data_IF_413899307531
#
_entry.id   IF_413899307531
#
_cell.length_a   1.000
_cell.length_b   1.000
_cell.length_c   1.000
_cell.angle_alpha   90.00
_cell.angle_beta   90.00
_cell.angle_gamma   90.00
#
_symmetry.space_group_name_H-M   'P 1'
#
loop_
_entity.id
_entity.type
_entity.pdbx_description
1 polymer ?
#
# COMPACT_ATOMS: atom_id res chain seq x y z
N UNK A 1 9.13 -3.47 -4.17
CA UNK A 1 9.64 -2.12 -4.11
C UNK A 1 9.89 -0.91 -5.01
N UNK A 2 9.31 0.23 -5.76
CA UNK A 2 10.04 0.91 -6.40
C UNK A 2 10.53 2.40 -6.27
N UNK A 3 11.33 2.77 -6.25
CA UNK A 3 11.76 4.59 -5.69
C UNK A 3 13.40 5.09 -6.04
N UNK A 4 13.70 5.82 -6.01
CA UNK A 4 14.88 6.57 -6.02
C UNK A 4 15.90 6.39 -4.79
N UNK A 5 16.92 5.50 -4.86
CA UNK A 5 17.95 5.30 -3.96
C UNK A 5 18.69 6.07 -3.70
N UNK A 6 19.29 7.07 -4.46
CA UNK A 6 20.95 7.44 -4.90
C UNK A 6 21.64 6.81 -4.83
N UNK A 7 21.74 5.32 -5.55
CA UNK A 7 22.04 4.13 -5.25
C UNK A 7 22.89 3.56 -6.96
N UNK A 8 23.64 4.20 -7.12
CA UNK A 8 24.67 3.23 -8.31
C UNK A 8 25.35 2.20 -7.88
N UNK A 9 24.77 1.25 -8.64
CA UNK A 9 24.73 -0.81 -8.10
C UNK A 9 25.69 -1.03 -9.22
N UNK A 10 25.89 -0.43 -10.32
CA UNK A 10 26.63 -0.76 -11.45
C UNK A 10 26.01 -1.88 -12.18
N UNK A 11 26.96 -3.34 -12.49
CA UNK A 11 26.31 -4.28 -12.88
C UNK A 11 26.85 -4.90 -11.53
N UNK A 12 27.15 -4.78 -10.01
CA UNK A 12 27.14 -5.76 -9.08
C UNK A 12 26.24 -7.06 -8.72
N UNK A 13 25.64 -8.21 -8.90
CA UNK A 13 25.19 -8.88 -8.48
C UNK A 13 24.53 -8.78 -7.02
N UNK A 14 22.68 -9.13 -7.28
CA UNK A 14 21.82 -8.68 -6.32
C UNK A 14 21.94 -9.95 -5.42
N UNK A 15 22.29 -11.10 -5.95
CA UNK A 15 22.19 -12.49 -4.92
C UNK A 15 23.92 -12.69 -4.63
N UNK A 16 23.94 -13.81 -4.11
CA UNK A 16 25.16 -14.88 -3.79
C UNK A 16 24.98 -15.59 -4.70
N UNK A 17 26.73 -15.92 -5.08
CA UNK A 17 27.33 -16.53 -6.15
C UNK A 17 27.91 -17.89 -5.54
N UNK A 18 26.93 -18.75 -4.76
CA UNK A 18 27.16 -20.11 -4.19
C UNK A 18 29.05 -20.62 -4.72
N UNK A 19 28.65 -20.48 -6.48
CA UNK A 19 30.41 -21.29 -6.96
C UNK A 19 31.61 -19.96 -6.84
N UNK A 20 30.86 -19.17 -6.44
CA UNK A 20 32.19 -18.05 -6.60
C UNK A 20 32.50 -17.28 -4.81
N UNK A 21 31.56 -17.60 -4.20
CA UNK A 21 32.20 -16.99 -2.64
C UNK A 21 31.88 -18.19 -1.55
N UNK A 22 33.32 -18.97 -2.51
CA UNK A 22 33.73 -19.96 -1.55
C UNK A 22 33.87 -19.72 -0.16
N UNK A 23 33.50 -19.03 0.59
CA UNK A 23 33.66 -18.96 2.26
C UNK A 23 32.29 -19.41 2.66
N UNK A 24 31.97 -19.56 2.46
CA UNK A 24 30.35 -20.44 3.28
C UNK A 24 30.88 -21.43 3.34
N UNK A 25 31.97 -22.13 3.88
CA UNK A 25 32.02 -23.51 4.27
C UNK A 25 31.03 -24.13 5.49
N UNK A 26 30.78 -25.15 5.41
CA UNK A 26 29.69 -26.27 6.21
C UNK A 26 29.30 -25.61 6.88
N UNK A 27 27.77 -26.05 6.98
CA UNK A 27 26.61 -26.42 8.27
C UNK A 27 25.42 -26.61 7.69
N UNK A 28 24.58 -26.43 6.52
CA UNK A 28 23.22 -26.65 6.40
C UNK A 28 23.36 -27.85 5.59
N UNK A 29 23.70 -28.57 5.45
CA UNK A 29 23.19 -29.88 4.70
C UNK A 29 21.41 -30.13 4.92
N UNK A 30 20.53 -29.62 4.56
CA UNK A 30 19.23 -30.13 4.40
C UNK A 30 18.16 -29.42 3.59
N UNK A 31 17.50 -29.70 3.19
CA UNK A 31 16.77 -29.91 1.72
C UNK A 31 16.69 -28.92 0.66
N UNK A 32 16.20 -29.43 -0.41
CA UNK A 32 15.85 -29.14 -2.06
C UNK A 32 15.10 -27.77 -1.78
N UNK A 33 15.53 -27.05 -1.09
CA UNK A 33 15.26 -25.58 -1.19
C UNK A 33 15.54 -25.16 -3.16
N UNK A 34 14.64 -24.86 -4.19
CA UNK A 34 15.66 -23.77 -5.70
C UNK A 34 16.18 -22.46 -4.78
N UNK A 35 17.33 -22.27 -5.20
CA UNK A 35 17.74 -21.46 -5.08
C UNK A 35 16.88 -20.17 -5.67
N UNK A 36 16.94 -19.30 -4.77
CA UNK A 36 16.23 -17.57 -5.39
C UNK A 36 16.66 -17.71 -6.51
N UNK A 37 17.34 -18.27 -7.17
CA UNK A 37 18.12 -17.53 -8.17
C UNK A 37 17.42 -18.49 -9.57
N UNK A 38 17.09 -19.57 -9.14
CA UNK A 38 16.63 -20.49 -10.05
C UNK A 38 15.21 -20.33 -10.28
N UNK A 39 14.90 -19.66 -9.46
CA UNK A 39 13.39 -19.03 -9.76
C UNK A 39 13.57 -17.91 -11.44
N UNK A 40 14.69 -16.87 -10.72
CA UNK A 40 15.09 -16.29 -12.40
C UNK A 40 15.40 -17.21 -14.10
N UNK A 41 15.54 -18.07 -13.49
CA UNK A 41 15.96 -19.26 -14.88
C UNK A 41 14.43 -19.88 -15.45
N UNK A 42 14.10 -20.57 -14.36
CA UNK A 42 12.76 -21.19 -14.40
C UNK A 42 11.29 -19.91 -15.24
N UNK A 43 11.63 -18.21 -14.76
CA UNK A 43 10.73 -17.39 -15.22
C UNK A 43 11.56 -17.09 -17.14
N UNK A 44 12.49 -17.52 -16.98
CA UNK A 44 13.62 -16.69 -18.74
C UNK A 44 13.99 -15.21 -17.91
N UNK A 45 13.78 -14.70 -17.09
CA UNK A 45 14.87 -14.07 -16.65
C UNK A 45 16.20 -13.90 -16.50
N UNK A 46 16.70 -12.72 -16.94
CA UNK A 46 18.29 -13.29 -17.09
C UNK A 46 18.73 -12.89 -15.46
N UNK A 47 20.02 -14.23 -15.14
CA UNK A 47 20.78 -13.95 -13.34
C UNK A 47 21.70 -12.77 -13.46
N UNK A 48 21.87 -12.29 -14.73
CA UNK A 48 23.01 -10.81 -14.91
C UNK A 48 21.90 -9.71 -15.14
N UNK A 49 22.13 -8.71 -14.42
CA UNK A 49 21.38 -7.54 -15.07
C UNK A 49 22.51 -6.66 -16.02
N UNK A 50 21.95 -6.01 -17.04
CA UNK A 50 22.43 -4.80 -17.86
C UNK A 50 22.19 -3.70 -17.24
N UNK A 51 23.38 -3.06 -17.03
CA UNK A 51 23.06 -1.68 -16.69
C UNK A 51 23.95 -0.99 -17.53
N UNK A 52 23.97 -0.08 -17.91
CA UNK A 52 24.63 1.15 -19.15
C UNK A 52 25.67 1.82 -17.84
N UNK A 53 24.65 2.19 -16.74
CA UNK A 53 25.76 2.34 -15.97
C UNK A 53 26.22 1.66 -15.03
N UNK A 54 27.70 1.86 -15.39
CA UNK A 54 28.71 0.97 -14.75
C UNK A 54 29.39 1.12 -13.55
N UNK A 55 29.09 2.86 -12.86
CA UNK A 55 29.83 3.17 -11.88
C UNK A 55 28.76 2.73 -10.73
N UNK A 56 29.36 2.27 -9.81
CA UNK A 56 29.45 1.71 -7.88
C UNK A 56 29.79 2.84 -7.28
N UNK A 57 28.88 3.46 -6.81
CA UNK A 57 29.04 4.70 -5.13
C UNK A 57 28.76 3.64 -3.94
N UNK A 58 29.09 4.28 -2.77
CA UNK A 58 28.96 3.30 -1.66
C UNK A 58 27.83 3.41 -1.17
N UNK A 59 26.59 4.17 -1.67
CA UNK A 59 25.48 3.69 -0.91
C UNK A 59 25.14 2.14 -2.08
N UNK A 60 25.76 2.57 -3.34
CA UNK A 60 25.17 0.87 -4.21
C UNK A 60 25.52 -0.22 -3.32
N UNK A 61 26.78 -0.23 -2.91
CA UNK A 61 27.19 -1.08 -2.27
C UNK A 61 26.41 -1.96 -1.10
N UNK A 62 25.98 -0.69 -0.18
CA UNK A 62 25.38 -1.26 1.11
C UNK A 62 23.61 -1.82 0.41
N UNK A 63 23.14 -1.11 -0.82
CA UNK A 63 22.19 -1.31 -1.21
C UNK A 63 21.99 -2.95 -1.81
N UNK A 64 23.31 -2.80 -2.83
CA UNK A 64 23.45 -4.85 -3.07
C UNK A 64 23.32 -5.80 -1.88
N UNK A 65 23.83 -5.52 -0.49
CA UNK A 65 24.32 -6.24 0.64
C UNK A 65 22.49 -6.45 1.16
N UNK A 66 21.88 -5.09 0.95
CA UNK A 66 20.75 -4.90 1.09
C UNK A 66 19.98 -6.34 0.38
N UNK A 67 19.81 -5.79 -0.59
CA UNK A 67 19.08 -7.03 -1.75
C UNK A 67 19.70 -8.59 -1.62
N UNK A 68 20.61 -8.80 -1.31
CA UNK A 68 21.27 -9.90 -1.57
C UNK A 68 20.70 -10.47 0.24
N UNK A 69 20.60 -10.00 0.87
CA UNK A 69 20.33 -9.97 2.66
C UNK A 69 19.01 -10.21 2.59
N UNK A 70 17.99 -9.49 1.90
CA UNK A 70 16.28 -9.82 1.58
C UNK A 70 16.18 -10.26 0.88
N UNK A 71 16.91 -11.10 0.07
CA UNK A 71 16.29 -12.00 -0.72
C UNK A 71 15.39 -11.40 -2.09
N UNK A 72 16.09 -9.86 -2.64
CA UNK A 72 15.00 -9.39 -3.43
C UNK A 72 16.15 -8.89 -4.81
N UNK A 73 15.64 -8.57 -6.11
CA UNK A 73 16.14 -9.12 -6.92
C UNK A 73 15.85 -7.44 -7.88
N UNK A 74 17.22 -6.83 -8.16
CA UNK A 74 16.63 -5.80 -9.39
C UNK A 74 16.17 -5.96 -10.06
N UNK A 75 14.95 -5.09 -10.67
CA UNK A 75 14.42 -5.55 -12.15
C UNK A 75 15.04 -5.18 -13.11
N UNK A 76 15.76 -3.65 -13.04
CA UNK A 76 16.32 -2.73 -14.51
C UNK A 76 17.29 -3.73 -14.68
N UNK A 77 17.62 -3.39 -15.86
CA UNK A 77 18.52 -4.20 -16.94
C UNK A 77 18.48 -5.47 -17.22
N UNK A 78 16.89 -6.25 -16.53
CA UNK A 78 16.72 -8.11 -16.54
C UNK A 78 15.42 -8.09 -17.33
N UNK A 79 14.53 -7.02 -17.59
CA UNK A 79 13.24 -7.27 -18.21
C UNK A 79 13.10 -6.89 -19.66
N UNK A 80 12.77 -7.34 -20.49
CA UNK A 80 12.68 -7.45 -22.44
C UNK A 80 12.99 -5.95 -22.74
N UNK A 81 11.65 -5.65 -22.08
CA UNK A 81 11.86 -3.94 -22.85
C UNK A 81 13.17 -3.05 -22.02
N UNK A 82 13.81 -3.39 -20.91
CA UNK A 82 14.89 -2.54 -20.70
C UNK A 82 15.65 -3.42 -20.52
N UNK A 83 16.54 -4.62 -20.80
CA UNK A 83 17.36 -5.23 -21.29
C UNK A 83 18.70 -4.24 -21.79
N UNK A 84 18.58 -3.35 -22.38
CA UNK A 84 19.60 -2.60 -21.75
C UNK A 84 20.19 -1.66 -20.44
N UNK A 85 19.58 -1.75 -19.88
CA UNK A 85 19.87 -0.83 -18.47
C UNK A 85 19.52 0.79 -18.52
N UNK A 86 18.54 0.97 -19.16
CA UNK A 86 18.60 2.49 -19.79
C UNK A 86 18.81 3.52 -18.28
N UNK A 87 19.27 4.50 -18.25
CA UNK A 87 19.56 5.29 -17.05
C UNK A 87 18.02 5.64 -16.49
N UNK A 88 17.96 5.98 -15.46
CA UNK A 88 16.65 6.30 -14.96
C UNK A 88 16.98 7.67 -14.40
N UNK A 89 18.21 8.67 -14.74
CA UNK A 89 18.35 10.26 -13.84
C UNK A 89 19.16 10.60 -14.99
N UNK A 90 18.46 11.36 -15.97
CA UNK A 90 19.33 12.83 -17.05
C UNK A 90 20.12 11.73 -17.97
N UNK A 91 19.17 10.81 -18.16
CA UNK A 91 20.96 9.58 -19.39
C UNK A 91 21.72 9.88 -19.07
N UNK A 92 22.25 9.35 -17.65
CA UNK A 92 23.65 9.71 -17.08
C UNK A 92 23.54 8.08 -15.82
N UNK A 93 22.66 8.22 -15.28
CA UNK A 93 22.68 6.88 -14.01
C UNK A 93 21.44 6.15 -13.62
N UNK A 94 21.65 5.18 -13.34
CA UNK A 94 20.28 4.44 -12.58
C UNK A 94 20.78 4.30 -11.26
N UNK A 95 19.58 4.83 -11.02
CA UNK A 95 19.72 4.92 -9.31
C UNK A 95 18.40 4.75 -8.74
N UNK A 96 16.94 5.09 -9.84
CA UNK A 96 15.73 4.57 -9.64
C UNK A 96 15.83 3.19 -9.90
N UNK A 97 15.36 2.40 -8.84
CA UNK A 97 15.08 0.49 -9.05
C UNK A 97 13.66 -0.14 -9.19
N UNK A 98 13.52 -0.34 -9.32
CA UNK A 98 12.19 -1.92 -9.46
C UNK A 98 12.91 -2.84 -8.67
N UNK A 99 12.24 -3.24 -7.49
CA UNK A 99 12.93 -4.75 -7.02
C UNK A 99 11.80 -5.69 -6.98
N UNK A 100 12.19 -6.85 -6.78
CA UNK A 100 10.99 -7.87 -6.40
C UNK A 100 11.66 -9.40 -5.29
N UNK A 101 10.77 -9.98 -4.76
CA UNK A 101 11.17 -10.70 -4.20
C UNK A 101 11.31 -11.92 -4.83
N UNK A 102 11.55 -13.35 -5.67
CA UNK A 102 11.18 -14.54 -5.58
C UNK A 102 9.74 -14.73 -6.03
N UNK A 103 8.89 -14.61 -4.74
CA UNK A 103 7.25 -14.93 -5.02
C UNK A 103 6.39 -13.89 -5.89
N UNK A 104 6.92 -12.59 -5.80
CA UNK A 104 6.29 -11.23 -6.62
C UNK A 104 6.69 -11.23 -8.17
N UNK A 105 7.90 -12.16 -8.79
CA UNK A 105 8.50 -12.16 -9.94
C UNK A 105 6.93 -12.54 -11.00
N UNK A 106 6.73 -13.86 -10.51
CA UNK A 106 5.26 -14.05 -11.66
C UNK A 106 4.11 -13.46 -11.78
N UNK A 107 4.14 -12.07 -10.70
CA UNK A 107 3.02 -11.37 -11.39
C UNK A 107 3.83 -10.05 -12.19
N UNK A 108 5.23 -10.10 -12.21
CA UNK A 108 5.86 -9.00 -12.94
C UNK A 108 5.73 -9.20 -14.67
N UNK A 109 5.04 -8.66 -15.83
CA UNK A 109 5.13 -8.92 -16.87
C UNK A 109 5.98 -8.32 -17.62
N UNK A 110 6.14 -6.72 -17.13
CA UNK A 110 6.87 -6.01 -17.99
C UNK A 110 7.42 -4.65 -16.80
N UNK A 111 8.92 -4.15 -17.18
CA UNK A 111 9.39 -3.18 -17.04
C UNK A 111 10.19 -1.92 -18.17
N UNK A 112 9.89 -0.88 -17.97
CA UNK A 112 10.13 -0.22 -18.66
C UNK A 112 10.91 1.20 -17.95
N UNK A 113 11.51 2.22 -18.63
CA UNK A 113 12.15 3.36 -18.67
C UNK A 113 11.78 4.08 -19.57
N UNK A 114 10.54 5.40 -19.24
CA UNK A 114 10.20 6.08 -20.06
C UNK A 114 10.81 7.40 -20.38
N UNK A 115 10.37 7.52 -21.67
CA UNK A 115 11.59 8.80 -22.07
C UNK A 115 11.61 10.21 -20.81
N UNK A 116 12.96 10.73 -20.88
CA UNK A 116 12.56 11.44 -19.69
C UNK A 116 12.07 12.75 -20.16
N UNK A 117 10.86 13.34 -19.16
CA UNK A 117 9.97 14.45 -19.57
C UNK A 117 9.99 15.06 -18.41
N UNK A 118 10.52 16.71 -18.82
CA UNK A 118 11.32 17.67 -18.35
C UNK A 118 9.49 18.24 -17.32
N UNK A 119 8.52 18.22 -18.12
CA UNK A 119 7.55 18.60 -17.21
C UNK A 119 7.04 17.56 -15.95
N UNK A 120 7.61 16.70 -15.87
CA UNK A 120 7.46 15.22 -14.54
C UNK A 120 8.42 15.08 -13.80
N UNK A 121 9.59 15.57 -13.90
CA UNK A 121 10.89 15.38 -13.11
C UNK A 121 11.67 16.55 -13.92
N UNK A 122 12.68 17.11 -13.22
CA UNK A 122 13.86 17.96 -13.67
C UNK A 122 15.12 16.93 -13.92
N UNK A 123 15.25 15.21 -13.09
CA UNK A 123 16.06 14.63 -12.89
C UNK A 123 15.76 13.58 -13.77
N UNK A 124 14.95 12.79 -13.11
CA UNK A 124 14.14 11.21 -13.21
C UNK A 124 13.03 11.30 -14.62
N UNK A 125 13.69 10.24 -15.04
CA UNK A 125 13.04 9.59 -16.04
C UNK A 125 11.83 8.06 -15.34
N UNK A 126 10.93 8.25 -15.95
CA UNK A 126 9.60 7.69 -15.12
C UNK A 126 9.98 6.23 -15.15
N UNK A 127 9.78 5.55 -14.19
CA UNK A 127 9.41 3.77 -14.01
C UNK A 127 8.00 3.63 -14.52
N UNK A 128 7.51 2.37 -15.54
CA UNK A 128 6.24 1.85 -16.01
C UNK A 128 6.78 0.47 -15.27
N UNK A 129 5.83 -0.50 -14.37
CA UNK A 129 5.86 -1.54 -14.07
C UNK A 129 4.55 -2.06 -15.02
N UNK A 130 4.34 -3.25 -15.22
CA UNK A 130 3.04 -3.72 -15.25
C UNK A 130 3.27 -5.03 -14.61
N UNK A 131 1.73 -5.24 -14.31
CA UNK A 131 1.49 -6.58 -13.17
C UNK A 131 0.74 -7.26 -14.08
N UNK A 132 0.87 -9.01 -14.01
CA UNK A 132 -0.48 -10.07 -14.19
C UNK A 132 -1.56 -9.61 -12.87
N UNK A 133 -2.80 -9.97 -12.70
CA UNK A 133 -3.34 -10.00 -11.76
C UNK A 133 -4.06 -11.25 -12.05
N UNK A 134 -4.37 -12.10 -11.34
CA UNK A 134 -5.09 -13.92 -11.46
C UNK A 134 -6.56 -13.34 -11.46
N UNK A 135 -6.60 -12.28 -10.88
CA UNK A 135 -8.25 -11.83 -11.14
C UNK A 135 -8.84 -11.95 -12.32
N UNK A 136 -9.76 -13.19 -12.78
CA UNK A 136 -10.22 -13.00 -13.64
C UNK A 136 -11.04 -11.56 -13.27
N UNK A 137 -10.98 -10.34 -13.80
CA UNK A 137 -11.69 -9.29 -13.96
C UNK A 137 -12.72 -9.61 -14.69
N UNK A 138 -13.87 -10.12 -13.70
CA UNK A 138 -15.38 -10.48 -14.36
C UNK A 138 -15.62 -9.22 -15.28
N UNK A 139 -15.33 -9.69 -16.53
CA UNK A 139 -15.45 -8.25 -17.78
C UNK A 139 -16.98 -8.07 -17.45
N UNK A 140 -17.95 -8.42 -16.85
CA UNK A 140 -19.14 -8.42 -16.62
C UNK A 140 -19.68 -7.39 -15.58
N UNK A 141 -18.61 -7.63 -14.35
CA UNK A 141 -18.61 -6.72 -13.30
C UNK A 141 -17.65 -5.43 -13.10
N UNK A 142 -16.80 -5.24 -14.07
CA UNK A 142 -15.97 -4.09 -14.89
C UNK A 142 -17.15 -3.86 -16.14
N UNK A 143 -17.96 -4.12 -17.07
CA UNK A 143 -18.89 -3.68 -17.82
C UNK A 143 -20.28 -3.42 -16.88
N UNK A 144 -21.04 -3.81 -16.24
CA UNK A 144 -21.01 -2.99 -15.10
C UNK A 144 -21.64 -2.11 -14.45
N UNK A 145 -19.99 -2.30 -13.19
CA UNK A 145 -19.87 -1.01 -12.85
C UNK A 145 -19.13 0.14 -13.42
N UNK A 146 -18.54 0.14 -15.07
CA UNK A 146 -18.41 0.75 -16.17
C UNK A 146 -19.33 1.21 -17.49
N UNK A 147 -19.85 0.39 -17.10
CA UNK A 147 -21.06 0.54 -18.27
C UNK A 147 -22.26 0.43 -18.21
N UNK A 148 -22.93 0.44 -16.57
CA UNK A 148 -24.48 1.38 -16.37
C UNK A 148 -23.95 2.70 -17.59
N UNK A 149 -24.18 2.67 -18.88
CA UNK A 149 -24.74 3.77 -19.37
C UNK A 149 -26.07 4.59 -18.63
N UNK A 150 -25.54 4.80 -17.51
CA UNK A 150 -26.75 5.06 -16.70
C UNK A 150 -27.86 5.88 -17.63
N UNK A 151 -29.19 5.11 -17.90
CA UNK A 151 -30.87 5.55 -18.75
C UNK A 151 -31.32 6.58 -17.94
N UNK A 152 -31.17 7.64 -18.52
CA UNK A 152 -31.60 8.92 -17.82
C UNK A 152 -32.82 8.87 -18.46
N UNK A 153 -33.79 9.35 -17.60
CA UNK A 153 -34.91 9.72 -17.71
C UNK A 153 -34.90 10.99 -18.44
N UNK A 154 -35.60 10.80 -19.97
CA UNK A 154 -35.30 11.91 -20.30
C UNK A 154 -36.52 13.50 -19.53
N UNK A 155 -36.10 14.81 -20.11
CA UNK A 155 -36.37 15.39 -19.20
C UNK A 155 -37.62 15.77 -18.87
N UNK A 156 -38.30 15.98 -17.61
CA UNK A 156 -39.61 16.93 -17.56
C UNK A 156 -40.01 17.40 -18.35
N UNK A 157 -41.58 16.77 -18.71
CA UNK A 157 -42.36 17.42 -20.06
C UNK A 157 -43.82 17.52 -18.91
N UNK A 158 -44.22 19.20 -19.01
CA UNK A 158 -45.95 19.36 -17.75
C UNK A 158 -46.93 19.08 -18.34
N UNK A 159 -46.74 18.61 -20.16
CA UNK A 159 -47.84 18.04 -20.52
C UNK A 159 -48.21 16.60 -20.01
N UNK A 160 -46.88 15.87 -19.90
CA UNK A 160 -47.54 14.31 -19.44
C UNK A 160 -47.28 14.20 -17.89
N UNK A 161 -47.88 15.61 -17.63
CA UNK A 161 -47.78 14.27 -15.80
C UNK A 161 -48.93 13.82 -15.31
N UNK A 162 -49.74 13.87 -16.34
CA UNK A 162 -50.98 13.37 -15.90
C UNK A 162 -50.90 11.31 -16.17
N UNK A 163 -49.85 11.64 -17.41
CA UNK A 163 -49.68 10.07 -18.02
C UNK A 163 -48.58 9.39 -16.77
N UNK A 164 -47.89 10.10 -16.45
CA UNK A 164 -46.77 9.99 -15.05
C UNK A 164 -47.37 9.49 -14.16
N UNK A 165 -48.35 10.01 -13.33
CA UNK A 165 -49.48 9.57 -12.43
C UNK A 165 -50.04 8.17 -12.40
N UNK A 166 -50.56 8.32 -13.57
CA UNK A 166 -51.21 7.10 -14.05
C UNK A 166 -49.99 5.65 -14.50
N UNK A 167 -48.52 5.97 -14.81
CA UNK A 167 -47.27 4.81 -14.48
C UNK A 167 -46.78 4.79 -13.43
N UNK A 168 -47.69 5.16 -12.31
CA UNK A 168 -47.23 4.99 -10.71
C UNK A 168 -47.79 3.74 -10.67
N UNK A 169 -46.83 2.72 -10.50
CA UNK A 169 -47.65 1.18 -10.23
C UNK A 169 -48.07 0.84 -8.78
N UNK A 170 -49.41 1.51 -8.42
CA UNK A 170 -50.01 1.04 -6.99
C UNK A 170 -49.93 -0.15 -6.05
N UNK A 171 -49.60 -1.01 -6.96
CA UNK A 171 -49.29 -2.15 -6.22
C UNK A 171 -48.06 -2.01 -5.36
N UNK A 172 -47.06 -1.40 -6.06
CA UNK A 172 -45.89 -1.18 -5.05
C UNK A 172 -45.95 -0.13 -4.22
N UNK A 173 -46.94 0.91 -4.37
CA UNK A 173 -46.94 2.28 -3.66
C UNK A 173 -47.61 1.51 -2.50
N UNK A 174 -48.63 0.41 -2.72
CA UNK A 174 -49.27 -0.47 -1.94
C UNK A 174 -48.79 -1.15 -0.25
N UNK A 175 -47.25 -1.91 -1.29
CA UNK A 175 -46.33 -2.89 -0.59
C UNK A 175 -45.78 -1.77 0.40
N UNK A 176 -44.93 -0.59 0.00
CA UNK A 176 -44.58 0.16 0.52
C UNK A 176 -44.87 0.54 1.62
N UNK A 177 -46.18 1.13 1.32
CA UNK A 177 -47.60 1.40 2.86
C UNK A 177 -47.86 0.54 3.95
N UNK A 178 -48.08 -0.72 3.53
CA UNK A 178 -47.96 -2.18 4.49
C UNK A 178 -46.60 -2.00 5.08
N UNK A 179 -45.56 -2.26 4.40
CA UNK A 179 -44.18 -2.04 4.80
C UNK A 179 -44.03 -1.10 6.41
N UNK A 180 -44.32 -0.16 5.84
CA UNK A 180 -44.59 1.22 6.38
C UNK A 180 -45.23 1.08 7.92
N UNK A 181 -46.55 0.42 7.31
CA UNK A 181 -47.55 0.43 9.00
C UNK A 181 -47.13 -0.65 9.31
N UNK A 182 -46.41 -1.56 9.09
CA UNK A 182 -45.75 -2.69 10.20
C UNK A 182 -44.52 -2.07 10.98
N UNK A 183 -43.49 -1.50 10.43
CA UNK A 183 -42.82 -0.98 10.97
C UNK A 183 -42.86 0.06 12.01
N UNK A 184 -44.44 1.01 11.72
CA UNK A 184 -44.55 1.44 13.10
C UNK A 184 -45.33 1.10 14.11
N UNK A 185 -45.81 -0.24 13.84
CA UNK A 185 -46.69 -0.92 14.86
C UNK A 185 -45.10 -1.86 15.84
N UNK A 186 -43.77 -2.04 15.40
CA UNK A 186 -43.11 -2.92 15.47
C UNK A 186 -41.55 -1.73 15.72
N UNK A 187 -41.27 -0.39 16.47
CA UNK A 187 -40.42 0.18 16.49
C UNK A 187 -38.93 -0.36 16.84
N UNK A 188 -39.18 -1.13 17.63
CA UNK A 188 -37.78 -1.97 18.40
C UNK A 188 -37.16 -2.89 17.47
N UNK A 189 -37.32 -3.17 16.23
CA UNK A 189 -36.94 -4.54 15.38
C UNK A 189 -36.86 -3.62 14.03
N UNK A 190 -37.22 -1.80 13.98
CA UNK A 190 -36.68 -1.96 12.85
C UNK A 190 -35.28 -1.34 12.29
N UNK A 191 -34.09 -1.81 11.71
CA UNK A 191 -32.99 -1.51 11.27
C UNK A 191 -32.74 -1.00 10.17
N UNK A 192 -31.60 -0.21 10.25
CA UNK A 192 -31.17 1.38 9.63
C UNK A 192 -31.39 0.69 7.97
N UNK A 193 -31.08 -0.47 7.64
CA UNK A 193 -30.95 -1.60 6.40
C UNK A 193 -32.87 -1.50 6.04
N UNK A 194 -33.74 -1.74 6.65
CA UNK A 194 -35.00 -1.88 6.60
C UNK A 194 -35.29 -0.74 6.11
N UNK A 195 -35.12 0.60 6.42
CA UNK A 195 -35.23 1.93 6.22
C UNK A 195 -34.51 2.10 4.89
N UNK A 196 -33.38 1.88 4.53
CA UNK A 196 -32.82 2.14 3.18
C UNK A 196 -33.17 0.99 2.13
N UNK A 197 -34.16 0.27 2.17
CA UNK A 197 -34.52 -0.52 1.37
C UNK A 197 -35.80 0.15 0.79
N UNK A 198 -36.77 0.40 1.89
CA UNK A 198 -38.25 1.30 1.88
C UNK A 198 -37.76 2.92 0.84
N UNK A 199 -36.62 3.32 0.83
CA UNK A 199 -35.82 4.09 0.65
C UNK A 199 -35.77 4.18 -1.02
N UNK A 200 -35.03 2.89 -1.50
CA UNK A 200 -34.62 2.37 -2.49
C UNK A 200 -36.20 1.99 -3.20
N UNK A 201 -37.35 1.33 -2.81
CA UNK A 201 -38.19 0.87 -3.24
C UNK A 201 -39.03 2.10 -4.35
N UNK A 202 -38.90 3.48 -2.80
CA UNK A 202 -39.58 4.66 -3.01
C UNK A 202 -38.79 5.22 -4.37
N UNK A 203 -37.73 5.34 -4.33
CA UNK A 203 -36.99 5.87 -5.55
C UNK A 203 -37.12 5.02 -7.14
N UNK A 204 -36.98 3.73 -6.97
CA UNK A 204 -37.23 2.81 -7.86
C UNK A 204 -38.45 2.85 -8.45
N UNK A 205 -39.92 2.54 -7.81
CA UNK A 205 -41.19 3.15 -8.21
C UNK A 205 -41.29 4.49 -8.84
N UNK A 206 -40.75 5.39 -8.42
CA UNK A 206 -40.68 6.96 -8.74
C UNK A 206 -39.81 7.04 -10.03
N UNK A 207 -38.89 6.17 -10.23
CA UNK A 207 -37.70 6.30 -11.64
C UNK A 207 -38.56 5.44 -12.62
N UNK A 208 -39.05 3.99 -12.58
CA UNK A 208 -39.62 3.45 -13.32
C UNK A 208 -40.87 4.01 -14.15
N UNK A 209 -41.52 4.53 -13.54
CA UNK A 209 -42.77 5.60 -13.57
C UNK A 209 -42.60 6.28 -14.66
N UNK A 210 -41.03 7.20 -14.45
CA UNK A 210 -40.74 8.54 -15.14
C UNK A 210 -40.03 7.83 -16.32
N UNK A 211 -38.94 6.98 -16.14
CA UNK A 211 -38.86 5.89 -17.35
C UNK A 211 -39.67 5.71 -18.46
N UNK A 212 -40.83 4.85 -18.05
CA UNK A 212 -42.73 4.34 -18.80
C UNK A 212 -42.78 5.84 -19.60
N UNK A 213 -43.35 6.89 -18.84
CA UNK A 213 -43.47 8.08 -19.18
C UNK A 213 -42.95 8.57 -20.26
N UNK A 214 -41.88 9.31 -19.91
CA UNK A 214 -40.78 9.91 -20.32
C UNK A 214 -39.30 9.20 -21.70
N UNK A 215 -39.33 8.08 -21.52
CA UNK A 215 -38.70 7.06 -21.80
C UNK A 215 -36.92 7.85 -21.44
N UNK A 216 -36.41 6.65 -22.02
CA UNK A 216 -35.03 6.66 -21.85
C UNK A 216 -34.23 7.36 -22.32
N UNK A 217 -33.17 8.21 -22.66
CA UNK A 217 -32.19 8.07 -23.11
C UNK A 217 -30.89 7.49 -23.24
N UNK A 218 -30.57 6.51 -23.63
CA UNK A 218 -28.68 6.24 -24.10
C UNK A 218 -28.27 7.11 -24.33
N UNK A 219 -26.92 7.21 -23.25
CA UNK A 219 -25.97 8.49 -23.86
C UNK A 219 -25.02 7.28 -24.86
N UNK A 220 -25.67 7.27 -25.60
CA UNK A 220 -24.18 6.62 -26.71
C UNK A 220 -22.99 7.45 -26.53
N UNK A 221 -22.06 7.34 -25.37
CA UNK A 221 -20.80 7.65 -25.73
C UNK A 221 -20.57 7.16 -27.08
N UNK A 222 -20.45 7.85 -28.02
CA UNK A 222 -19.70 7.49 -29.23
C UNK A 222 -18.20 6.96 -29.00
N UNK A 223 -17.72 6.29 -29.04
CA UNK A 223 -16.64 5.36 -28.75
C UNK A 223 -15.15 6.33 -28.56
N UNK A 224 -15.11 7.19 -27.29
CA UNK A 224 -14.19 8.17 -27.22
C UNK A 224 -14.07 8.82 -25.40
N UNK A 225 -13.18 8.10 -24.62
CA UNK A 225 -13.04 8.45 -23.35
C UNK A 225 -13.95 8.19 -22.58
N UNK A 226 -13.30 6.86 -21.82
CA UNK A 226 -13.49 6.26 -20.49
C UNK A 226 -13.49 7.92 -19.72
N UNK A 227 -15.12 7.55 -19.09
CA UNK A 227 -15.37 8.93 -18.39
C UNK A 227 -14.69 8.23 -17.18
N UNK A 228 -13.47 9.48 -16.61
CA UNK A 228 -13.35 9.38 -15.07
C UNK A 228 -13.82 8.73 -14.32
N UNK A 229 -13.11 7.51 -13.51
CA UNK A 229 -13.19 7.16 -12.01
C UNK A 229 -13.49 7.75 -11.41
N UNK A 230 -14.53 7.99 -10.21
CA UNK A 230 -15.06 8.91 -9.65
C UNK A 230 -14.03 8.70 -8.39
N UNK A 231 -12.82 8.12 -8.48
CA UNK A 231 -11.99 8.23 -7.53
C UNK A 231 -11.52 9.78 -7.99
N UNK A 232 -12.26 10.81 -7.34
CA UNK A 232 -11.89 12.35 -6.74
C UNK A 232 -10.25 12.12 -6.57
N UNK A 233 -9.03 11.84 -7.59
CA UNK A 233 -8.07 12.04 -7.26
C UNK A 233 -7.84 13.40 -6.76
N UNK A 234 -7.51 13.45 -5.67
CA UNK A 234 -7.79 14.54 -4.38
C UNK A 234 -6.32 15.28 -5.26
N UNK A 235 -5.44 15.01 -5.12
CA UNK A 235 -3.83 15.32 -6.14
C UNK A 235 -4.31 15.41 -7.91
N UNK A 236 -5.55 15.27 -8.31
CA UNK A 236 -5.57 15.89 -9.57
C UNK A 236 -6.63 16.68 -10.02
N UNK A 237 -6.96 17.81 -9.00
CA UNK A 237 -8.16 18.65 -9.07
C UNK A 237 -8.47 19.39 -10.74
N UNK A 238 -9.80 20.12 -10.63
CA UNK A 238 -10.05 21.11 -11.58
C UNK A 238 -8.79 22.02 -12.17
N UNK A 239 -8.16 22.45 -11.35
CA UNK A 239 -6.89 23.29 -11.61
C UNK A 239 -5.66 22.47 -11.95
N UNK A 240 -5.14 21.48 -11.94
CA UNK A 240 -4.76 20.74 -12.63
C UNK A 240 -4.95 20.22 -14.07
N UNK A 241 -5.95 19.94 -14.02
CA UNK A 241 -6.49 20.02 -15.98
C UNK A 241 -6.46 20.98 -16.39
N UNK A 242 -6.66 22.20 -15.85
CA UNK A 242 -6.72 23.56 -16.61
C UNK A 242 -5.66 23.78 -16.89
N UNK A 243 -4.57 23.83 -16.11
CA UNK A 243 -2.99 23.92 -16.51
C UNK A 243 -2.47 22.94 -17.04
N UNK A 244 -3.03 21.68 -17.41
CA UNK A 244 -2.30 20.91 -18.01
C UNK A 244 -3.19 20.97 -19.47
N UNK A 245 -4.14 21.68 -19.95
CA UNK A 245 -4.81 22.05 -21.05
C UNK A 245 -4.34 23.21 -21.83
N UNK A 246 -3.79 24.07 -20.90
CA UNK A 246 -3.69 25.41 -21.36
C UNK A 246 -1.26 25.19 -21.88
N UNK A 247 -1.17 24.14 -21.18
CA UNK A 247 0.35 24.12 -21.16
C UNK A 247 0.39 22.82 -22.57
N UNK A 248 -0.80 22.41 -23.18
CA UNK A 248 -0.88 21.18 -24.53
C UNK A 248 -1.60 22.34 -25.49
N UNK A 249 -2.31 23.51 -25.08
CA UNK A 249 -2.76 24.31 -25.75
C UNK A 249 -1.16 25.05 -26.84
N UNK A 250 -0.30 25.96 -25.41
CA UNK A 250 0.90 26.49 -25.77
C UNK A 250 1.73 25.36 -26.52
N UNK A 251 2.27 24.44 -26.36
CA UNK A 251 2.90 23.34 -26.64
C UNK A 251 2.26 23.23 -28.08
N UNK A 252 1.10 23.10 -29.04
CA UNK A 252 0.68 22.98 -30.90
C UNK A 252 1.31 24.12 -30.91
N UNK A 253 0.58 25.20 -30.47
CA UNK A 253 0.92 26.75 -30.82
C UNK A 253 2.43 26.86 -31.56
N UNK A 254 3.31 26.82 -30.31
CA UNK A 254 4.53 26.54 -30.64
C UNK A 254 5.31 25.86 -31.47
N UNK A 255 4.89 24.53 -31.86
CA UNK A 255 5.34 23.44 -32.94
C UNK A 255 4.35 24.14 -34.22
N UNK A 256 3.33 24.65 -34.34
CA UNK A 256 3.06 24.78 -35.69
C UNK A 256 3.30 26.47 -36.02
N UNK A 257 3.81 27.50 -34.87
CA UNK A 257 4.10 28.76 -35.32
C UNK A 257 5.38 29.09 -35.14
N UNK A 258 6.22 28.27 -34.03
CA UNK A 258 7.65 28.61 -34.00
C UNK A 258 7.86 30.02 -33.11
N UNK A 259 6.80 31.00 -33.31
CA UNK A 259 7.90 32.66 -33.07
C UNK A 259 8.19 32.56 -31.71
N UNK A 260 8.58 33.68 -30.83
CA UNK A 260 9.27 33.93 -29.83
C UNK A 260 7.92 33.93 -28.49
N UNK A 261 6.86 35.00 -29.00
CA UNK A 261 5.97 35.05 -28.64
C UNK A 261 4.83 33.50 -27.71
N UNK A 262 5.03 32.85 -28.85
CA UNK A 262 4.64 31.13 -28.67
C UNK A 262 5.50 30.32 -27.61
N UNK A 263 6.58 30.56 -27.64
CA UNK A 263 7.97 30.01 -26.75
C UNK A 263 7.86 30.41 -25.70
N UNK A 264 7.35 31.69 -25.36
CA UNK A 264 7.55 32.61 -23.91
C UNK A 264 6.06 31.75 -23.46
N UNK A 265 4.74 32.01 -24.32
CA UNK A 265 3.64 31.47 -24.08
C UNK A 265 3.62 29.47 -23.17
N UNK A 266 4.24 29.17 -24.02
CA UNK A 266 4.45 27.47 -23.80
C UNK A 266 5.29 28.00 -22.14
N UNK A 267 6.65 28.59 -22.34
CA UNK A 267 7.17 28.90 -20.72
C UNK A 267 6.20 29.25 -19.61
N UNK A 268 5.94 29.90 -19.99
CA UNK A 268 4.60 30.38 -18.30
C UNK A 268 3.66 29.00 -18.43
N UNK A 269 3.37 28.81 -19.36
CA UNK A 269 1.89 27.87 -18.98
C UNK A 269 2.63 26.36 -18.76
N UNK A 270 3.98 26.22 -19.03
CA UNK A 270 4.90 25.47 -18.45
C UNK A 270 5.04 25.10 -16.86
N UNK A 271 5.75 26.56 -16.42
CA UNK A 271 5.74 27.09 -15.16
C UNK A 271 4.37 27.25 -14.54
N UNK A 272 3.74 27.16 -14.68
CA UNK A 272 2.15 27.60 -14.09
C UNK A 272 2.08 25.77 -13.87
N UNK A 273 2.11 24.90 -14.61
CA UNK A 273 1.38 23.60 -15.08
C UNK A 273 2.54 22.77 -13.79
N UNK A 274 3.54 22.97 -13.28
CA UNK A 274 4.87 22.59 -12.51
C UNK A 274 4.17 22.85 -11.29
N UNK A 275 3.94 24.23 -10.86
CA UNK A 275 3.38 24.96 -10.19
C UNK A 275 2.14 23.89 -9.15
N UNK A 276 1.63 23.68 -10.18
CA UNK A 276 0.20 23.61 -9.81
C UNK A 276 0.06 21.99 -9.52
N UNK A 277 1.51 20.86 -10.30
CA UNK A 277 1.74 19.39 -9.81
C UNK A 277 2.07 19.48 -8.83
N UNK A 278 3.11 20.33 -8.05
CA UNK A 278 4.15 20.49 -7.92
C UNK A 278 3.72 20.57 -6.00
N UNK A 279 2.78 21.25 -6.06
CA UNK A 279 1.84 21.58 -4.35
C UNK A 279 0.92 20.19 -4.16
N UNK A 280 1.37 18.93 -5.57
CA UNK A 280 0.67 17.92 -5.54
C UNK A 280 0.85 16.53 -5.77
N UNK A 281 2.61 16.37 -6.26
CA UNK A 281 2.87 15.33 -7.00
C UNK A 281 4.29 15.14 -5.63
N UNK A 282 3.78 14.88 -4.54
CA UNK A 282 4.78 13.80 -3.85
C UNK A 282 4.94 12.89 -3.82
N UNK A 283 4.03 12.20 -4.37
CA UNK A 283 4.00 10.74 -4.90
C UNK A 283 4.05 10.61 -6.42
N UNK A 284 4.37 9.89 -7.28
CA UNK A 284 3.86 9.66 -8.87
C UNK A 284 4.73 8.37 -9.25
N UNK A 285 3.56 7.49 -8.99
CA UNK A 285 3.91 5.95 -9.73
C UNK A 285 2.79 5.47 -10.57
N UNK A 286 3.14 5.01 -11.46
CA UNK A 286 2.41 5.15 -12.43
C UNK A 286 2.10 3.55 -13.10
N UNK A 287 1.33 3.03 -12.22
CA UNK A 287 0.90 1.26 -12.71
C UNK A 287 0.09 1.16 -13.74
N UNK A 288 0.35 0.28 -14.34
CA UNK A 288 -0.40 0.02 -15.77
C UNK A 288 -1.50 -1.49 -15.28
N UNK A 289 -2.51 -2.11 -14.93
CA UNK A 289 -2.90 -3.61 -15.23
C UNK A 289 -3.07 -4.07 -16.19
N UNK A 290 -2.88 -5.01 -16.78
CA UNK A 290 -2.97 -5.93 -17.87
C UNK A 290 -4.33 -7.00 -17.39
N UNK A 291 -4.79 -7.51 -18.50
CA UNK A 291 -5.61 -8.72 -18.59
C UNK A 291 -5.28 -9.72 -19.06
N UNK A 292 -5.56 -10.85 -18.85
CA UNK A 292 -4.77 -12.39 -19.75
C UNK A 292 -5.50 -12.89 -20.10
N UNK A 293 -5.11 -13.90 -21.24
CA UNK A 293 -5.13 -14.76 -21.75
C UNK A 293 -4.42 -16.27 -22.42
N UNK A 294 -3.97 -17.41 -22.35
CA UNK A 294 -4.38 -17.97 -21.33
C UNK A 294 -3.33 -19.04 -21.17
N UNK A 295 -2.97 -19.32 -19.88
CA UNK A 295 -2.17 -21.12 -19.45
C UNK A 295 -2.90 -21.31 -17.95
N UNK A 296 -3.89 -22.65 -17.99
CA UNK A 296 -4.06 -22.70 -16.30
C UNK A 296 -3.09 -22.92 -15.13
N UNK A 297 -3.80 -22.16 -14.44
CA UNK A 297 -3.57 -23.59 -13.02
C UNK A 297 -4.75 -22.66 -12.15
N UNK A 298 -6.11 -23.40 -11.39
CA UNK A 298 -6.91 -23.20 -10.68
C UNK A 298 -6.04 -23.41 -9.36
N UNK A 299 -6.49 -22.09 -7.69
CA UNK A 299 -6.21 -22.74 -6.91
C UNK A 299 -7.81 -21.76 -6.20
N UNK A 300 -8.30 -22.29 -5.39
CA UNK A 300 -9.69 -22.35 -4.63
C UNK A 300 -9.40 -21.97 -3.31
N UNK A 301 -10.77 -20.53 -3.31
CA UNK A 301 -10.55 -20.09 -1.76
C UNK A 301 -11.60 -20.53 -1.27
N UNK A 302 -10.72 -20.39 0.02
CA UNK A 302 -11.77 -21.55 1.00
C UNK A 302 -12.37 -20.81 2.43
N UNK A 303 -14.03 -20.85 2.25
CA UNK A 303 -14.24 -20.91 3.62
C UNK A 303 -13.76 -21.73 4.69
N UNK A 304 -13.33 -21.82 5.98
CA UNK A 304 -12.81 -22.03 6.84
C UNK A 304 -13.94 -22.27 8.03
N UNK A 305 -14.57 -23.21 8.37
CA UNK A 305 -15.29 -23.51 9.93
C UNK A 305 -14.42 -24.22 10.60
N UNK A 306 -15.32 -24.00 11.91
CA UNK A 306 -14.72 -23.62 13.39
C UNK A 306 -13.43 -24.84 13.66
N UNK A 307 -13.95 -25.87 13.44
CA UNK A 307 -13.49 -27.36 13.90
C UNK A 307 -12.41 -27.69 13.46
N UNK A 308 -11.36 -26.48 12.51
CA UNK A 308 -9.84 -26.50 11.96
C UNK A 308 -9.18 -25.74 12.55
N UNK A 309 -9.58 -24.90 13.90
CA UNK A 309 -9.06 -24.16 14.05
C UNK A 309 -8.45 -24.14 16.01
N UNK A 310 -9.13 -25.34 16.38
CA UNK A 310 -9.51 -25.59 17.91
C UNK A 310 -8.17 -26.21 18.66
N UNK A 311 -6.74 -26.56 17.57
CA UNK A 311 -5.88 -26.93 18.07
C UNK A 311 -4.99 -26.22 17.72
N UNK A 312 -4.09 -25.60 19.25
CA UNK A 312 -2.89 -24.88 19.35
C UNK A 312 -2.81 -23.47 18.62
N UNK A 313 -3.33 -22.02 19.78
CA UNK A 313 -2.94 -20.74 19.35
C UNK A 313 -1.97 -20.13 20.58
N UNK A 314 -0.77 -20.20 20.33
CA UNK A 314 -0.08 -19.22 21.09
C UNK A 314 0.62 -18.80 20.26
N UNK A 315 0.70 -17.26 20.47
CA UNK A 315 1.41 -16.42 19.35
C UNK A 315 2.68 -15.93 20.88
N UNK A 316 3.63 -16.28 20.01
CA UNK A 316 5.28 -15.55 21.24
C UNK A 316 5.81 -14.33 19.43
N UNK A 317 6.39 -13.88 20.20
CA UNK A 317 7.22 -12.41 19.15
C UNK A 317 8.53 -13.86 18.26
N UNK A 318 8.38 -13.55 17.07
CA UNK A 318 9.14 -14.32 16.36
C UNK A 318 10.47 -14.40 16.49
N UNK A 319 11.37 -15.21 16.37
CA UNK A 319 12.78 -15.48 16.81
C UNK A 319 13.36 -14.32 15.66
N UNK A 320 14.34 -13.53 15.79
CA UNK A 320 15.05 -12.81 14.94
C UNK A 320 14.55 -11.37 14.33
N UNK A 321 14.56 -10.66 15.33
CA UNK A 321 14.25 -9.27 15.22
C UNK A 321 15.79 -8.80 15.85
N UNK A 322 16.82 -8.15 15.09
CA UNK A 322 18.30 -7.79 15.92
C UNK A 322 18.27 -6.36 16.06
N UNK A 323 17.56 -5.95 17.37
CA UNK A 323 17.59 -4.77 17.80
C UNK A 323 19.09 -3.96 17.86
N UNK A 324 19.18 -2.76 16.79
CA UNK A 324 20.37 -2.10 17.31
C UNK A 324 19.86 -0.79 18.05
N UNK A 325 20.58 0.11 18.90
CA UNK A 325 20.43 1.08 19.35
C UNK A 325 19.95 2.25 18.37
N UNK A 326 18.88 2.98 18.10
CA UNK A 326 18.75 4.11 17.16
C UNK A 326 17.83 3.64 15.83
N UNK A 327 17.60 2.32 15.82
CA UNK A 327 16.96 2.81 14.45
C UNK A 327 15.54 2.17 14.99
N UNK A 328 14.56 2.51 14.08
CA UNK A 328 12.91 1.70 13.84
C UNK A 328 13.19 0.98 13.79
N UNK A 329 12.88 -0.60 14.23
CA UNK A 329 12.64 -2.34 13.44
C UNK A 329 12.22 -1.77 12.19
N UNK A 330 12.82 -1.75 11.05
CA UNK A 330 12.09 -2.25 9.46
C UNK A 330 11.36 -3.19 9.86
N UNK A 331 9.74 -3.21 9.49
CA UNK A 331 8.72 -4.49 9.59
C UNK A 331 9.03 -4.59 8.41
N UNK A 332 9.27 -6.24 8.03
CA UNK A 332 9.08 -6.96 6.88
C UNK A 332 8.11 -7.54 6.85
N UNK A 333 7.01 -7.13 4.77
CA UNK A 333 6.15 -7.16 4.41
C UNK A 333 5.98 -8.47 4.17
N UNK A 334 6.17 -9.27 5.57
CA UNK A 334 5.86 -10.80 5.47
C UNK A 334 4.82 -10.64 6.73
N UNK A 335 3.80 -9.97 6.47
CA UNK A 335 2.05 -10.69 7.33
C UNK A 335 2.29 -11.65 7.57
N UNK A 336 3.09 -12.40 8.41
CA UNK A 336 3.03 -13.87 9.20
C UNK A 336 1.52 -13.93 9.75
N UNK A 337 1.07 -15.32 8.90
CA UNK A 337 -0.67 -15.31 9.47
C UNK A 337 0.14 -16.24 10.57
N UNK A 338 -0.63 -15.68 11.99
CA UNK A 338 -0.10 -16.03 13.38
C UNK A 338 -1.25 -17.19 13.58
N UNK A 339 -2.12 -17.49 12.36
CA UNK A 339 -3.00 -18.76 13.05
C UNK A 339 -2.69 -19.77 12.13
N UNK A 340 -1.83 -19.84 10.98
CA UNK A 340 -0.77 -21.29 10.81
C UNK A 340 0.25 -21.60 11.12
N UNK A 341 0.97 -21.17 12.07
CA UNK A 341 2.71 -21.27 12.44
C UNK A 341 2.40 -22.79 14.08
N UNK A 342 2.41 -23.68 13.69
CA UNK A 342 2.85 -24.65 14.52
C UNK A 342 4.72 -24.57 14.49
N UNK A 343 5.10 -23.76 15.64
CA UNK A 343 6.41 -23.54 16.13
C UNK A 343 7.00 -24.19 17.08
N UNK A 344 8.18 -24.69 17.68
CA UNK A 344 8.10 -24.72 19.02
C UNK A 344 8.88 -23.78 19.53
N UNK A 345 8.30 -23.54 20.78
CA UNK A 345 8.21 -22.10 21.42
C UNK A 345 9.51 -22.41 22.64
N UNK A 346 10.71 -21.24 22.09
CA UNK A 346 11.41 -21.07 22.52
C UNK A 346 12.01 -19.74 22.79
N UNK A 347 11.78 -18.69 23.82
CA UNK A 347 12.04 -17.60 24.14
C UNK A 347 13.86 -17.87 24.03
N UNK A 348 14.23 -16.61 23.16
CA UNK A 348 15.53 -16.61 22.65
C UNK A 348 15.64 -15.92 24.57
N UNK A 349 16.62 -16.32 25.08
CA UNK A 349 17.12 -15.24 26.20
C UNK A 349 17.80 -14.10 26.18
N UNK A 350 18.61 -13.82 24.82
CA UNK A 350 18.88 -12.26 24.43
C UNK A 350 17.88 -11.79 24.91
N UNK A 351 16.57 -11.84 25.03
CA UNK A 351 15.16 -10.68 24.93
C UNK A 351 14.92 -10.53 26.22
N UNK A 352 14.91 -11.49 27.43
CA UNK A 352 14.85 -11.70 28.36
C UNK A 352 15.99 -10.72 29.39
N UNK A 353 17.16 -10.15 29.14
CA UNK A 353 17.84 -9.97 29.10
C UNK A 353 18.03 -8.08 28.59
N UNK A 354 17.10 -7.87 27.17
CA UNK A 354 17.06 -6.56 26.69
C UNK A 354 15.71 -6.21 27.94
N UNK A 355 14.81 -6.90 27.74
CA UNK A 355 13.62 -6.16 28.59
C UNK A 355 14.37 -5.68 30.40
N UNK A 356 15.58 -6.15 30.96
CA UNK A 356 15.87 -6.08 32.27
C UNK A 356 16.69 -4.81 31.76
N UNK A 357 17.83 -4.91 31.31
CA UNK A 357 18.73 -3.93 30.49
C UNK A 357 18.24 -2.25 30.26
N UNK A 358 17.43 -2.72 29.59
CA UNK A 358 16.93 -1.14 28.77
C UNK A 358 16.82 -0.05 29.70
N UNK A 359 16.74 1.08 29.64
CA UNK A 359 16.64 2.63 30.55
C UNK A 359 14.89 2.12 30.82
N UNK A 360 14.09 1.86 29.99
CA UNK A 360 12.91 1.57 30.20
C UNK A 360 12.32 0.11 30.53
N UNK A 361 12.50 -0.29 31.66
CA UNK A 361 12.52 -1.69 31.31
C UNK A 361 11.29 -2.34 31.52
N UNK A 362 10.47 -3.54 30.99
CA UNK A 362 9.19 -4.20 30.97
C UNK A 362 9.53 -5.40 32.01
N UNK A 363 8.08 -6.35 31.65
CA UNK A 363 7.94 -7.24 32.12
C UNK A 363 6.76 -7.87 30.37
N UNK A 364 6.98 -9.33 30.64
CA UNK A 364 5.66 -9.52 29.28
C UNK A 364 4.47 -10.30 30.41
N UNK A 365 3.27 -9.86 30.24
CA UNK A 365 1.99 -10.10 30.56
C UNK A 365 1.00 -10.50 29.43
N UNK A 366 0.84 -12.17 30.04
CA UNK A 366 -0.43 -12.76 29.36
C UNK A 366 -1.88 -11.99 29.32
N UNK A 367 -1.92 -11.61 28.00
CA UNK A 367 -2.99 -10.93 27.49
C UNK A 367 -4.25 -11.84 27.25
N UNK A 368 -5.19 -12.37 27.71
CA UNK A 368 -5.97 -13.89 27.41
C UNK A 368 -7.83 -13.16 27.40
N UNK A 369 -8.03 -13.47 25.81
CA UNK A 369 -8.41 -13.00 25.49
C UNK A 369 -9.72 -14.16 24.32
N UNK A 370 -10.71 -14.70 25.11
CA UNK A 370 -11.72 -15.71 24.28
C UNK A 370 -12.24 -15.61 23.51
N UNK A 371 -12.45 -14.76 22.93
CA UNK A 371 -13.17 -13.85 21.81
C UNK A 371 -12.56 -13.31 20.86
N UNK A 372 -10.99 -14.16 20.90
CA UNK A 372 -9.87 -13.53 19.84
C UNK A 372 -8.80 -14.44 19.68
N UNK A 373 -8.49 -15.39 18.46
CA UNK A 373 -7.56 -16.55 18.06
C UNK A 373 -6.76 -15.26 17.37
N UNK A 374 -5.58 -15.33 18.10
CA UNK A 374 -4.64 -16.49 19.35
C UNK A 374 -5.74 -15.58 20.41
N UNK A 375 -5.95 -16.67 21.18
CA UNK A 375 -6.27 -16.55 22.53
C UNK A 375 -5.48 -15.86 23.42
N UNK A 376 -4.68 -16.28 23.89
CA UNK A 376 -3.48 -16.16 24.37
C UNK A 376 -2.08 -15.14 23.55
N UNK A 377 -2.18 -13.74 24.20
CA UNK A 377 -0.93 -12.81 23.41
C UNK A 377 -0.16 -12.35 24.63
N UNK A 378 1.26 -12.30 24.61
CA UNK A 378 2.21 -12.25 25.47
C UNK A 378 2.80 -10.49 24.81
N UNK A 379 2.17 -9.42 25.29
CA UNK A 379 2.43 -8.37 25.65
C UNK A 379 3.35 -7.81 26.79
N UNK A 380 4.26 -6.93 26.37
CA UNK A 380 5.25 -6.15 27.00
C UNK A 380 4.47 -4.72 27.90
N UNK A 381 4.72 -5.19 28.74
CA UNK A 381 4.23 -3.84 29.99
C UNK A 381 5.29 -3.32 30.68
N UNK A 382 5.51 -1.87 30.43
CA UNK A 382 6.61 -0.93 31.12
C UNK A 382 6.55 -1.36 32.84
N UNK A 383 7.85 -1.46 33.45
CA UNK A 383 7.73 -1.77 34.71
C UNK A 383 7.48 -0.31 35.75
N UNK A 384 7.95 1.08 35.00
CA UNK A 384 8.27 2.05 35.49
C UNK A 384 7.10 2.53 34.87
N UNK A 385 5.80 3.37 35.22
CA UNK A 385 5.03 3.92 35.02
C UNK A 385 4.92 5.17 35.73
N UNK A 386 5.19 6.23 35.19
CA UNK A 386 5.62 7.67 35.80
C UNK A 386 6.56 8.04 36.75
N UNK A 387 7.63 7.65 36.33
CA UNK A 387 8.77 8.09 36.78
C UNK A 387 9.31 9.41 36.15
N UNK A 388 9.95 10.51 36.91
CA UNK A 388 10.36 11.44 35.91
C UNK A 388 11.84 11.14 35.20
N UNK A 389 12.23 9.92 35.15
CA UNK A 389 13.74 9.55 35.23
C UNK A 389 13.76 7.83 34.53
N UNK A 390 13.81 7.46 33.41
CA UNK A 390 14.24 6.90 32.42
C UNK A 390 15.53 5.75 32.78
N UNK A 391 15.37 4.64 33.41
CA UNK A 391 16.95 4.41 34.27
C UNK A 391 17.41 3.90 35.64
N UNK A 392 16.99 3.16 36.05
CA UNK A 392 17.71 2.93 37.55
C UNK A 392 18.83 1.89 37.24
N UNK A 393 20.09 2.88 37.84
CA UNK A 393 21.08 2.36 38.23
C UNK A 393 21.61 3.40 39.18
N UNK A 394 21.53 3.88 40.03
CA UNK A 394 22.46 4.33 41.43
C UNK A 394 23.95 5.62 41.38
N UNK A 395 23.80 6.40 40.21
CA UNK A 395 24.12 7.47 39.83
C UNK A 395 22.93 8.23 39.40
N UNK A 396 21.81 9.00 39.87
CA UNK A 396 20.44 9.57 39.35
C UNK A 396 21.26 11.48 39.38
N UNK A 397 22.35 11.49 39.23
CA UNK A 397 22.78 12.84 38.37
C UNK A 397 23.71 13.42 37.15
N UNK A 398 24.01 12.20 36.28
CA UNK A 398 24.35 12.41 35.42
C UNK A 398 23.96 12.60 33.82
N UNK A 399 22.18 12.12 34.13
CA UNK A 399 21.44 12.44 32.52
C UNK A 399 20.75 13.58 32.97
N UNK A 400 21.27 14.79 33.37
CA UNK A 400 20.57 16.18 33.15
C UNK A 400 21.12 17.01 32.40
N UNK A 401 22.54 16.05 31.57
CA UNK A 401 23.21 16.83 30.43
C UNK A 401 22.59 16.85 29.08
N UNK A 402 21.43 15.94 29.20
CA UNK A 402 20.75 15.70 27.79
C UNK A 402 19.18 17.15 27.64
N UNK A 403 19.39 17.69 28.17
CA UNK A 403 18.13 18.68 27.96
C UNK A 403 16.90 18.15 28.16
N UNK A 404 16.42 17.00 28.65
CA UNK A 404 14.88 16.86 29.00
C UNK A 404 14.74 16.85 30.51
N UNK A 405 13.78 17.37 30.53
CA UNK A 405 13.14 17.89 32.07
C UNK A 405 12.43 16.55 32.60
N UNK A 406 12.09 15.79 31.84
CA UNK A 406 10.43 15.28 32.01
C UNK A 406 10.81 13.80 30.88
N UNK A 407 11.14 12.71 31.30
CA UNK A 407 11.28 11.42 30.60
C UNK A 407 10.23 10.44 31.16
N UNK A 408 9.69 9.72 29.82
CA UNK A 408 8.73 8.55 30.27
C UNK A 408 8.73 7.26 29.72
N UNK A 409 8.74 6.42 30.14
CA UNK A 409 8.87 5.43 29.29
C UNK A 409 7.46 5.04 29.00
N UNK A 410 7.45 4.77 27.40
CA UNK A 410 5.72 4.35 27.05
C UNK A 410 6.53 2.90 26.28
N UNK A 411 4.95 2.14 25.93
CA UNK A 411 4.87 1.15 25.54
C UNK A 411 4.97 1.92 23.66
N UNK A 412 6.00 0.60 23.29
CA UNK A 412 6.51 0.13 21.60
C UNK A 412 5.20 -0.46 21.04
N UNK A 413 4.18 -0.34 20.40
CA UNK A 413 2.88 -0.78 19.67
C UNK A 413 3.70 -1.34 18.30
N UNK A 414 2.96 -2.44 18.15
CA UNK A 414 3.08 -2.94 16.57
C UNK A 414 1.62 -3.57 15.93
N UNK A 415 1.43 -3.45 15.04
CA UNK A 415 -0.04 -3.58 15.05
C UNK A 415 -0.41 -5.49 14.03
N UNK A 416 -0.73 -6.19 14.52
CA UNK A 416 -1.00 -7.69 14.21
C UNK A 416 -2.33 -7.86 14.03
N UNK A 417 -2.61 -8.66 12.69
CA UNK A 417 -3.50 -9.07 12.35
C UNK A 417 -4.22 -10.55 13.44
N UNK A 418 -5.83 -10.44 13.98
CA UNK A 418 -6.09 -11.66 15.10
C UNK A 418 -7.51 -11.45 14.17
N UNK A 419 -8.49 -12.86 15.17
CA UNK A 419 -9.73 -13.02 14.69
C UNK A 419 -10.39 -12.78 15.53
N UNK A 420 -11.65 -11.47 15.94
CA UNK A 420 -12.01 -11.54 16.85
C UNK A 420 -13.91 -12.19 16.29
N UNK A 421 -14.21 -12.98 17.58
CA UNK A 421 -15.77 -13.18 16.93
C UNK A 421 -16.77 -11.62 17.48
N UNK A 422 -17.52 -12.13 16.28
CA UNK A 422 -18.19 -10.52 16.39
C UNK A 422 -20.36 -11.04 16.82
N UNK A 423 -20.53 -11.96 16.66
CA UNK A 423 -21.28 -12.19 17.54
C UNK A 423 -21.57 -13.59 18.57
N UNK A 424 -22.12 -13.15 19.80
CA UNK A 424 -22.50 -14.68 20.88
C UNK A 424 -22.57 -15.65 20.53
N UNK A 425 -23.79 -15.66 19.61
CA UNK A 425 -24.89 -16.45 18.97
C UNK A 425 -24.24 -17.50 17.72
N UNK A 426 -23.31 -16.78 16.87
CA UNK A 426 -22.72 -17.02 15.75
C UNK A 426 -21.08 -17.37 16.02
N UNK A 427 -20.98 -17.99 15.71
CA UNK A 427 -18.93 -18.60 15.09
C UNK A 427 -18.89 -17.99 14.09
N UNK A 428 -19.22 -16.53 13.91
CA UNK A 428 -18.76 -15.41 12.99
C UNK A 428 -17.35 -15.16 13.34
N UNK A 429 -15.95 -15.10 12.85
CA UNK A 429 -14.88 -14.32 13.16
C UNK A 429 -14.72 -13.57 11.91
N UNK A 430 -14.27 -12.27 12.39
CA UNK A 430 -13.38 -11.21 11.73
C UNK A 430 -12.48 -10.92 11.68
N UNK A 431 -11.51 -10.49 10.66
CA UNK A 431 -9.75 -9.90 10.73
C UNK A 431 -10.14 -8.90 11.16
N UNK A 432 -9.54 -8.32 12.16
CA UNK A 432 -9.34 -7.10 12.82
C UNK A 432 -7.70 -6.73 12.89
N UNK A 433 -7.40 -5.79 13.06
CA UNK A 433 -5.82 -5.14 13.50
C UNK A 433 -5.82 -4.86 14.67
N UNK A 434 -4.91 -5.71 15.36
CA UNK A 434 -5.03 -4.76 16.89
C UNK A 434 -3.69 -4.87 17.44
N UNK A 435 -3.29 -3.37 18.22
CA UNK A 435 -2.09 -3.06 18.31
C UNK A 435 -1.18 -4.04 19.83
N UNK A 436 -0.09 -4.44 20.03
CA UNK A 436 0.54 -4.95 20.62
C UNK A 436 1.62 -4.80 21.12
N UNK A 437 1.79 -4.68 22.35
CA UNK A 437 3.19 -3.81 23.14
C UNK A 437 4.34 -4.82 22.79
N UNK A 438 5.59 -4.62 22.03
CA UNK A 438 6.42 -5.11 21.90
C UNK A 438 7.78 -4.83 22.90
N UNK A 439 7.74 -3.92 23.45
CA UNK A 439 8.75 -3.60 24.57
C UNK A 439 8.40 -2.49 25.22
N UNK A 440 9.41 -1.32 25.55
CA UNK A 440 9.05 -0.35 26.47
C UNK A 440 10.42 0.61 25.73
N UNK A 441 10.14 1.86 25.42
CA UNK A 441 11.27 3.13 25.09
C UNK A 441 10.92 4.42 26.13
N UNK A 442 11.96 4.96 25.91
CA UNK A 442 12.39 6.07 27.14
C UNK A 442 11.52 7.84 25.97
N UNK A 443 10.93 7.97 26.08
CA UNK A 443 10.37 9.27 25.76
C UNK A 443 11.19 10.48 26.54
N UNK A 444 11.47 11.70 25.66
CA UNK A 444 11.03 12.79 26.39
C UNK A 444 10.14 14.11 25.90
N UNK A 445 9.30 14.22 27.11
CA UNK A 445 7.95 14.57 27.15
C UNK A 445 7.85 16.44 26.78
N UNK A 446 9.03 16.96 26.82
CA UNK A 446 9.33 18.11 26.09
C UNK A 446 10.51 18.57 26.00
N UNK A 447 10.63 18.71 24.41
CA UNK A 447 11.59 18.86 23.59
C UNK A 447 12.30 20.46 23.96
N UNK A 448 13.09 20.85 24.56
CA UNK A 448 13.91 22.23 24.49
C UNK A 448 14.22 22.08 23.19
N UNK A 449 13.98 23.04 22.33
CA UNK A 449 14.59 23.57 21.36
C UNK A 449 16.04 23.75 21.66
N UNK A 450 16.94 22.85 21.18
CA UNK A 450 18.44 22.90 20.96
C UNK A 450 18.78 24.17 20.24
N UNK A 451 19.04 24.87 20.86
CA UNK A 451 19.55 26.60 19.93
C UNK A 451 20.49 25.65 18.93
N UNK A 452 20.58 25.90 17.54
CA UNK A 452 21.37 25.56 17.04
C UNK A 452 23.19 25.93 16.98
N UNK A 453 23.56 25.64 17.38
CA UNK A 453 24.65 26.94 18.12
C UNK A 453 25.62 25.98 16.50
N UNK A 454 26.07 26.89 15.18
CA UNK A 454 26.89 26.75 14.26
C UNK A 454 27.73 26.12 14.45
N UNK A 455 28.25 24.79 14.76
CA UNK A 455 29.67 24.23 14.74
C UNK A 455 29.74 24.21 12.77
N UNK A 456 30.22 25.53 12.44
CA UNK A 456 31.54 25.48 11.14
C UNK A 456 32.62 24.01 12.17
N UNK A 457 32.76 23.03 11.34
CA UNK A 457 33.76 22.22 11.98
C UNK A 457 34.52 22.23 10.04
N UNK A 458 35.56 22.68 10.32
CA UNK A 458 36.50 22.49 9.06
C UNK A 458 36.40 20.92 9.01
N UNK A 459 36.60 20.38 7.97
CA UNK A 459 37.58 18.90 8.14
C UNK A 459 38.99 19.59 7.03
N UNK A 460 39.59 19.72 7.98
CA UNK A 460 41.21 19.19 7.08
C UNK A 460 40.95 17.33 7.00
#
# INVERSE_FOLDING_TARGET
MLGDFNSRTGNLSDFYNIDKDSSFENNFTDYNELSDVDVLDELGIPRLRNSIDTVVNGYGRKFIDFCKNNRMFILNGRLEENKTGSPTSRNSSVIDYALSSTHFLYNICKLEVLNFCKLFSDVHSPLSLQLYTNNEINDKLLTEIFCCGDERVNKWENEKCNEYKNNIDRNKVDDICNRLSAYVNDVNNVTKYDMNNIVTDICDTLTESAKATFGTSTFNKTMFKCSKNQFSKDWYNKDCKKAQREFRKSKRLYKHYGSNIFKERLRQSELYYKKVMDVVALITLFVTICSPYPTHVRLNSNIRTLNSLTNETKAIMAENMDYRQGQLPFIPDSYKHITETNYPITCDPSYVHMAERSTCPWRFQKNVDNNRIPVEITEAVCRVRNTNVCGSTTTGLQNIRNGCEKQECREVKYYTKVLRRYSADIDEYREVFEPISAGCTCMCSELKHIPDTGRNSMCH
#
